data_IF_726685170325
#
_entry.id   IF_726685170325
#
_cell.length_a   1.000
_cell.length_b   1.000
_cell.length_c   1.000
_cell.angle_alpha   90.00
_cell.angle_beta   90.00
_cell.angle_gamma   90.00
#
_symmetry.space_group_name_H-M   'P 1'
#
loop_
_entity.id
_entity.type
_entity.pdbx_description
1 polymer ?
#
# COMPACT_ATOMS: atom_id res chain seq x y z
N UNK A 1 -11.06 -9.77 -10.38
CA UNK A 1 -9.35 -9.56 -10.60
C UNK A 1 -9.13 -9.01 -9.45
N UNK A 2 -7.99 -9.51 -9.15
CA UNK A 2 -7.45 -9.24 -7.21
C UNK A 2 -6.32 -8.79 -7.24
N UNK A 3 -5.75 -8.18 -6.37
CA UNK A 3 -4.53 -7.75 -6.36
C UNK A 3 -4.45 -7.85 -4.61
N UNK A 4 -3.12 -7.53 -4.21
CA UNK A 4 -2.63 -8.56 -3.25
C UNK A 4 -1.10 -7.33 -2.32
N UNK A 5 -1.58 -6.26 -1.54
CA UNK A 5 -0.69 -5.28 -0.88
C UNK A 5 -0.62 -5.47 0.15
N UNK A 6 0.80 -6.55 0.58
CA UNK A 6 0.68 -6.50 1.63
C UNK A 6 2.22 -5.56 2.62
N UNK A 7 1.68 -5.36 3.88
CA UNK A 7 2.41 -4.45 4.94
C UNK A 7 2.67 -5.53 6.09
N UNK A 8 4.13 -5.15 6.57
CA UNK A 8 4.07 -5.35 7.78
C UNK A 8 3.33 -4.92 8.58
N UNK A 9 3.18 -5.97 9.64
CA UNK A 9 2.27 -6.02 10.67
C UNK A 9 2.87 -4.77 11.79
N UNK A 10 2.54 -3.70 12.44
CA UNK A 10 3.17 -2.45 12.97
C UNK A 10 2.96 -3.01 14.46
N UNK A 11 1.88 -3.79 14.71
CA UNK A 11 1.84 -4.17 16.08
C UNK A 11 2.59 -5.20 16.50
N UNK A 12 3.76 -6.01 16.03
CA UNK A 12 4.67 -7.03 15.70
C UNK A 12 5.68 -6.24 16.30
N UNK A 13 6.35 -4.91 16.24
CA UNK A 13 6.85 -4.55 16.45
C UNK A 13 7.20 -4.54 18.28
N UNK A 14 8.27 -4.64 18.27
CA UNK A 14 8.39 -5.03 20.28
C UNK A 14 9.47 -3.93 20.56
N UNK A 15 9.31 -3.09 22.00
CA UNK A 15 10.33 -2.25 22.35
C UNK A 15 9.51 -0.91 22.69
N UNK A 16 10.31 0.42 22.08
CA UNK A 16 9.93 1.49 22.83
C UNK A 16 8.54 1.85 22.03
N UNK A 17 7.62 3.02 22.80
CA UNK A 17 6.44 3.14 22.31
C UNK A 17 6.70 4.53 20.87
N UNK A 18 7.95 4.65 21.18
CA UNK A 18 8.46 5.72 19.71
C UNK A 18 8.31 4.91 18.74
N UNK A 19 9.14 3.59 18.57
CA UNK A 19 9.18 2.81 17.93
C UNK A 19 8.05 2.16 17.49
N UNK A 20 6.78 1.47 18.14
CA UNK A 20 6.13 1.51 17.80
C UNK A 20 4.81 2.15 17.23
N UNK A 21 4.53 3.50 17.74
CA UNK A 21 4.33 5.08 17.06
C UNK A 21 4.91 5.23 15.43
N UNK A 22 6.24 5.13 15.83
CA UNK A 22 6.87 5.11 14.14
C UNK A 22 6.46 4.16 12.91
N UNK A 23 6.02 2.68 13.64
CA UNK A 23 5.72 1.34 12.57
C UNK A 23 4.19 1.73 11.94
N UNK A 24 3.61 2.02 13.12
CA UNK A 24 2.11 2.33 12.92
C UNK A 24 2.13 3.74 11.82
N UNK A 25 2.28 4.83 11.85
CA UNK A 25 3.02 6.02 11.00
C UNK A 25 3.29 5.23 9.82
N UNK A 26 4.44 4.81 9.45
CA UNK A 26 5.08 4.39 8.40
C UNK A 26 3.89 3.32 7.72
N UNK A 27 3.13 2.24 8.00
CA UNK A 27 2.04 1.36 7.86
C UNK A 27 0.91 2.22 7.51
N UNK A 28 0.60 3.25 8.19
CA UNK A 28 -0.76 4.24 8.50
C UNK A 28 -0.47 4.84 6.37
N UNK A 29 0.96 5.70 6.31
CA UNK A 29 1.30 6.25 5.29
C UNK A 29 1.10 5.65 4.36
N UNK A 30 1.62 4.15 4.27
CA UNK A 30 1.98 3.27 2.78
C UNK A 30 0.08 3.09 2.58
N UNK A 31 -0.40 2.29 3.20
CA UNK A 31 -1.90 2.30 3.22
C UNK A 31 -3.00 3.77 2.99
N UNK A 32 -2.59 4.66 3.14
CA UNK A 32 -3.20 5.94 2.84
C UNK A 32 -2.91 6.08 1.41
N UNK A 33 -2.01 6.00 0.92
CA UNK A 33 -1.20 6.84 0.05
C UNK A 33 -1.68 5.34 -1.60
N UNK A 34 -1.49 3.94 -0.97
CA UNK A 34 -1.86 3.17 -1.75
C UNK A 34 -3.85 3.35 -2.13
N UNK A 35 -4.30 3.49 -0.94
CA UNK A 35 -6.17 3.98 -1.67
C UNK A 35 -6.93 4.56 -1.96
N UNK A 36 -5.17 5.66 -1.98
CA UNK A 36 -5.57 7.55 -2.44
C UNK A 36 -5.64 7.38 -3.43
N UNK A 37 -4.12 6.40 -4.31
CA UNK A 37 -3.77 6.34 -6.07
C UNK A 37 -4.83 5.09 -6.62
N UNK A 38 -5.28 3.67 -5.72
CA UNK A 38 -6.50 2.95 -6.29
C UNK A 38 -7.84 3.88 -6.38
N UNK A 39 -8.39 4.50 -5.16
CA UNK A 39 -9.43 5.39 -5.61
C UNK A 39 -9.56 6.93 -6.61
N UNK A 40 -8.67 6.90 -6.79
CA UNK A 40 -8.30 8.02 -8.35
C UNK A 40 -8.02 7.08 -9.50
N UNK A 41 -7.92 6.17 -9.65
CA UNK A 41 -7.99 5.43 -11.01
C UNK A 41 -9.25 5.73 -11.86
N UNK A 42 -9.22 5.72 -13.14
CA UNK A 42 -10.31 6.11 -14.19
C UNK A 42 -10.77 4.28 -14.59
N UNK A 43 -11.36 3.99 -13.59
CA UNK A 43 -11.72 1.88 -13.64
C UNK A 43 -12.38 2.20 -14.88
N UNK A 44 -13.23 2.74 -14.67
CA UNK A 44 -14.58 2.61 -16.02
C UNK A 44 -13.57 2.62 -17.67
N UNK A 45 -12.75 3.36 -17.65
CA UNK A 45 -11.58 3.66 -18.93
C UNK A 45 -10.88 2.54 -18.99
N UNK A 46 -10.43 1.81 -18.21
CA UNK A 46 -9.48 0.83 -18.04
C UNK A 46 -10.03 -0.49 -18.60
N UNK A 47 -9.19 -1.06 -19.47
CA UNK A 47 -9.38 -2.85 -19.75
C UNK A 47 -8.41 -3.67 -18.85
N UNK A 48 -9.09 -4.92 -18.96
CA UNK A 48 -9.00 -5.59 -17.89
C UNK A 48 -6.89 -6.00 -17.79
N UNK A 49 -6.28 -5.75 -18.81
CA UNK A 49 -5.02 -6.32 -18.74
C UNK A 49 -4.31 -4.27 -18.26
N UNK A 50 -4.96 -3.42 -18.64
CA UNK A 50 -4.29 -2.23 -18.49
C UNK A 50 -4.68 -2.02 -16.35
N UNK A 51 -5.76 -2.74 -16.26
CA UNK A 51 -6.43 -2.17 -15.02
C UNK A 51 -5.60 -2.94 -13.82
N UNK A 52 -5.05 -4.48 -14.51
CA UNK A 52 -3.53 -5.32 -13.23
C UNK A 52 -3.02 -4.64 -13.72
N UNK A 53 -2.26 -4.07 -14.48
CA UNK A 53 -1.01 -2.99 -14.52
C UNK A 53 -1.12 -2.12 -13.72
N UNK A 54 -2.09 -1.03 -13.63
CA UNK A 54 -2.15 0.16 -12.87
C UNK A 54 -2.55 -0.89 -11.16
N UNK A 55 -3.01 -1.89 -10.90
CA UNK A 55 -3.10 -2.32 -9.29
C UNK A 55 -1.84 -2.88 -9.01
N UNK A 56 -1.16 -3.63 -9.68
CA UNK A 56 0.39 -3.97 -10.11
C UNK A 56 1.20 -2.82 -9.65
N UNK A 57 1.46 -1.43 -9.80
CA UNK A 57 2.24 -0.42 -9.80
C UNK A 57 1.56 -0.24 -8.88
N UNK A 58 0.42 -0.26 -8.03
CA UNK A 58 0.36 0.79 -6.93
C UNK A 58 0.86 -0.08 -5.54
N UNK A 59 0.78 -1.36 -6.08
CA UNK A 59 1.42 -2.20 -5.05
C UNK A 59 3.06 -2.31 -4.94
N UNK A 60 3.92 -2.24 -6.16
CA UNK A 60 5.44 -1.90 -6.03
C UNK A 60 6.30 -0.83 -6.31
N UNK A 61 5.13 0.74 -6.66
CA UNK A 61 5.55 1.72 -6.17
C UNK A 61 6.17 2.35 -4.31
N UNK A 62 6.03 1.45 -3.57
CA UNK A 62 5.57 1.50 -1.89
C UNK A 62 6.57 0.03 -1.47
N UNK A 63 7.19 -0.61 -2.06
CA UNK A 63 7.78 -1.73 -1.40
C UNK A 63 9.35 -1.79 -1.01
N UNK A 64 9.96 -0.41 -2.23
CA UNK A 64 11.63 -0.35 -1.60
C UNK A 64 11.89 0.47 -0.74
N UNK A 65 11.22 0.23 0.67
CA UNK A 65 11.78 0.72 1.80
C UNK A 65 12.73 -0.10 2.32
N UNK A 66 14.49 -0.09 1.58
CA UNK A 66 15.76 -0.50 2.29
C UNK A 66 15.66 -1.72 2.63
#
# INVERSE_FOLDING_TARGET
MTAHWGVEDPAAVEGSTEAMQRAFSQVFMLLHRRISLFASLPIAKLEGMALKRELDQIGHELGTGA
#
